data_IF_692615863400
#
_entry.id   IF_692615863400
#
_cell.length_a   1.000
_cell.length_b   1.000
_cell.length_c   1.000
_cell.angle_alpha   90.00
_cell.angle_beta   90.00
_cell.angle_gamma   90.00
#
_symmetry.space_group_name_H-M   'P 1'
#
loop_
_entity.id
_entity.type
_entity.pdbx_description
1 polymer ?
#
# COMPACT_ATOMS: atom_id res chain seq x y z
N UNK A 1 30.17 -9.18 8.54
CA UNK A 1 29.57 -7.73 7.89
C UNK A 1 29.15 -7.60 6.23
N UNK A 2 30.02 -8.26 5.10
CA UNK A 2 29.60 -8.28 3.82
C UNK A 2 28.55 -8.91 3.68
N UNK A 3 28.12 -10.04 4.32
CA UNK A 3 26.70 -10.85 4.19
C UNK A 3 25.62 -10.18 4.72
N UNK A 4 26.07 -9.10 5.76
CA UNK A 4 24.59 -8.16 6.28
C UNK A 4 24.48 -6.93 5.54
N UNK A 5 25.13 -5.95 4.49
CA UNK A 5 25.05 -5.18 3.89
C UNK A 5 24.32 -6.06 2.83
N UNK A 6 25.09 -7.16 1.91
CA UNK A 6 24.11 -7.53 0.78
C UNK A 6 23.05 -7.90 1.09
N UNK A 7 22.55 -8.04 2.24
CA UNK A 7 20.63 -8.21 2.81
C UNK A 7 20.09 -7.11 2.28
N UNK A 8 20.56 -5.57 2.71
CA UNK A 8 20.04 -4.72 2.33
C UNK A 8 19.51 -4.16 1.19
N UNK A 9 20.68 -4.48 0.17
CA UNK A 9 21.04 -4.37 -1.27
C UNK A 9 20.12 -4.96 -1.96
N UNK A 10 20.01 -6.45 -1.14
CA UNK A 10 18.93 -7.48 -1.58
C UNK A 10 17.55 -6.85 -1.38
N UNK A 11 17.11 -6.23 -0.64
CA UNK A 11 16.15 -5.95 -0.45
C UNK A 11 15.31 -4.74 -0.82
N UNK A 12 16.23 -3.52 -0.13
CA UNK A 12 16.18 -2.69 -1.97
C UNK A 12 15.71 -3.10 -2.95
N UNK A 13 16.78 -3.59 -3.74
CA UNK A 13 16.19 -4.08 -4.87
C UNK A 13 15.20 -4.98 -5.47
N UNK A 14 14.56 -5.86 -4.37
CA UNK A 14 12.92 -5.97 -3.89
C UNK A 14 12.25 -5.47 -3.83
N UNK A 15 12.17 -4.15 -3.50
CA UNK A 15 11.20 -2.49 -3.38
C UNK A 15 11.36 -2.50 -4.74
N UNK A 16 12.27 -1.88 -5.38
CA UNK A 16 12.73 -1.39 -6.70
C UNK A 16 11.91 -2.41 -7.90
N UNK A 17 12.23 -3.36 -7.77
CA UNK A 17 11.04 -4.75 -8.60
C UNK A 17 10.09 -5.03 -8.69
N UNK A 18 9.31 -4.94 -7.35
CA UNK A 18 7.79 -4.79 -7.21
C UNK A 18 7.17 -3.44 -8.10
N UNK A 19 7.86 -2.47 -7.63
CA UNK A 19 7.19 -1.25 -8.75
C UNK A 19 7.87 -1.57 -10.34
N UNK A 20 8.59 -2.05 -10.66
CA UNK A 20 8.92 -2.48 -12.15
C UNK A 20 7.75 -2.95 -13.19
N UNK A 21 6.23 -3.09 -13.15
CA UNK A 21 5.79 -4.25 -14.33
C UNK A 21 4.23 -4.27 -13.71
N UNK A 22 3.62 -3.53 -12.18
CA UNK A 22 2.79 -3.82 -11.68
C UNK A 22 1.93 -2.41 -11.31
N UNK A 23 1.19 -1.78 -12.27
CA UNK A 23 0.21 -0.78 -12.13
C UNK A 23 -0.28 -0.59 -10.48
N UNK A 24 -0.92 -1.31 -10.51
CA UNK A 24 -1.56 -1.55 -8.65
C UNK A 24 -0.99 -0.50 -7.61
N UNK A 25 0.57 -1.75 -7.33
CA UNK A 25 1.69 -0.61 -6.38
C UNK A 25 1.61 0.75 -6.95
N UNK A 26 1.70 1.33 -7.79
CA UNK A 26 1.71 2.61 -8.41
C UNK A 26 0.72 3.68 -7.96
N UNK A 27 -0.25 2.60 -8.04
CA UNK A 27 -1.72 3.52 -7.88
C UNK A 27 -1.92 4.07 -5.83
N UNK A 28 -1.18 2.55 -5.69
CA UNK A 28 -1.67 2.40 -3.99
C UNK A 28 -0.45 3.28 -3.26
N UNK A 29 0.42 3.22 -3.91
CA UNK A 29 1.47 4.43 -3.60
C UNK A 29 1.26 5.36 -3.88
N UNK A 30 1.27 5.96 -4.67
CA UNK A 30 0.13 7.43 -4.98
C UNK A 30 -0.98 7.62 -4.31
N UNK A 31 -1.92 6.77 -3.85
CA UNK A 31 -2.72 7.50 -2.76
C UNK A 31 -2.52 7.37 -1.38
N UNK A 32 -1.35 6.77 -1.05
CA UNK A 32 -1.31 6.41 0.32
C UNK A 32 0.03 7.85 0.56
N UNK A 33 1.05 8.20 -0.32
CA UNK A 33 1.50 9.45 -0.34
C UNK A 33 0.59 10.34 -0.15
N UNK A 34 -0.69 10.49 -0.94
CA UNK A 34 -1.52 11.65 -0.91
C UNK A 34 -2.25 11.40 0.33
N UNK A 35 -2.17 10.73 0.73
CA UNK A 35 -3.17 10.61 2.28
C UNK A 35 -1.88 11.03 3.34
N UNK A 36 -0.69 10.94 3.33
CA UNK A 36 0.28 11.03 4.58
C UNK A 36 0.85 12.42 4.03
N UNK A 37 0.70 13.54 2.37
CA UNK A 37 0.78 14.84 2.95
C UNK A 37 -0.50 15.48 3.26
N UNK A 38 -1.64 15.01 3.24
CA UNK A 38 -2.90 15.32 3.47
C UNK A 38 -3.21 15.13 5.06
N UNK A 39 -2.45 14.27 5.81
CA UNK A 39 -2.22 14.13 7.10
C UNK A 39 -1.00 15.56 7.96
N UNK A 40 0.00 15.74 7.14
CA UNK A 40 0.90 16.75 7.06
C UNK A 40 -0.23 18.69 6.91
N UNK A 41 -0.85 18.41 5.72
CA UNK A 41 -1.18 19.43 5.62
C UNK A 41 -2.64 19.72 6.62
N UNK A 42 -3.22 19.00 6.89
CA UNK A 42 -4.65 18.59 8.28
C UNK A 42 -3.83 18.95 9.73
N UNK A 43 -2.62 18.72 10.00
CA UNK A 43 -1.40 18.81 11.06
C UNK A 43 -2.23 18.02 12.24
N UNK A 44 -2.78 16.62 11.68
CA UNK A 44 -2.84 16.03 12.63
C UNK A 44 -2.31 15.64 13.74
N UNK A 45 -2.68 14.88 15.07
CA UNK A 45 -2.01 14.22 15.85
C UNK A 45 -1.03 13.44 15.58
N UNK A 46 0.11 13.34 16.25
CA UNK A 46 1.32 12.64 15.98
C UNK A 46 0.34 10.87 16.00
N UNK A 47 0.00 10.59 16.63
CA UNK A 47 -0.55 9.01 16.55
C UNK A 47 -1.76 8.64 15.30
N UNK A 48 -2.64 9.81 15.08
CA UNK A 48 -3.13 9.99 13.53
C UNK A 48 -1.65 9.57 12.40
N UNK A 49 -1.44 10.25 12.61
CA UNK A 49 -0.11 10.55 11.42
C UNK A 49 0.75 9.30 11.00
N UNK A 50 0.63 8.63 12.36
CA UNK A 50 1.98 7.48 12.44
C UNK A 50 0.63 6.06 11.95
N UNK A 51 -0.36 6.07 12.55
CA UNK A 51 -1.32 5.34 11.92
C UNK A 51 -1.88 4.82 10.51
N UNK A 52 -1.89 6.48 9.45
CA UNK A 52 -1.90 6.72 8.38
C UNK A 52 -0.49 5.61 7.80
N UNK A 53 0.34 6.09 8.62
CA UNK A 53 2.24 5.56 7.89
C UNK A 53 1.98 4.02 7.78
N UNK A 54 1.71 3.86 8.79
CA UNK A 54 1.02 2.18 9.01
C UNK A 54 0.50 1.40 7.99
N UNK A 55 -0.82 2.07 8.08
CA UNK A 55 -1.57 1.31 6.97
C UNK A 55 -1.20 2.38 5.57
N UNK A 56 0.00 3.06 5.02
CA UNK A 56 0.55 2.88 3.96
C UNK A 56 1.50 2.28 3.60
N UNK A 57 2.25 1.65 4.95
CA UNK A 57 3.40 0.41 4.47
C UNK A 57 2.95 -0.73 4.35
N UNK A 58 1.50 -1.36 5.36
CA UNK A 58 0.85 -2.52 5.38
C UNK A 58 0.54 -3.03 3.98
N UNK A 59 -0.07 -1.74 3.03
CA UNK A 59 -0.94 -2.33 1.58
C UNK A 59 0.38 -2.32 1.07
N UNK A 60 1.70 -1.79 0.68
CA UNK A 60 2.41 -1.87 -0.30
C UNK A 60 2.91 -3.26 0.07
N UNK A 61 3.39 -3.54 1.43
CA UNK A 61 3.89 -4.42 1.90
C UNK A 61 2.69 -5.90 1.33
N UNK A 62 1.52 -5.76 1.32
CA UNK A 62 0.87 -7.09 0.85
C UNK A 62 1.01 -6.57 -0.78
N UNK A 63 0.58 -5.77 -1.16
CA UNK A 63 1.43 -5.96 -2.90
C UNK A 63 2.55 -6.17 -3.50
N UNK A 64 3.48 -6.01 -2.37
CA UNK A 64 4.47 -6.68 -2.51
C UNK A 64 4.80 -8.38 -2.66
N UNK A 65 3.95 -8.66 -1.47
CA UNK A 65 3.50 -10.22 -1.30
C UNK A 65 2.87 -10.66 -2.48
N UNK A 66 2.18 -10.53 -2.88
CA UNK A 66 0.99 -11.16 -3.86
C UNK A 66 2.32 -10.70 -5.41
N UNK A 67 2.99 -9.57 -5.52
CA UNK A 67 3.84 -9.59 -6.90
C UNK A 67 4.57 -10.63 -6.63
N UNK A 68 5.14 -11.14 -5.30
CA UNK A 68 6.37 -11.97 -5.45
C UNK A 68 5.97 -13.76 -5.27
N UNK A 69 4.71 -13.72 -5.01
CA UNK A 69 3.69 -14.75 -5.19
C UNK A 69 3.61 -15.28 -6.77
N UNK A 70 2.72 -14.15 -7.53
CA UNK A 70 2.22 -13.93 -9.04
C UNK A 70 4.00 -14.79 -9.63
N UNK A 71 4.87 -13.65 -9.04
CA UNK A 71 6.22 -14.39 -9.83
C UNK A 71 6.40 -16.06 -9.62
N UNK A 72 6.61 -16.31 -8.41
CA UNK A 72 7.07 -17.49 -8.38
C UNK A 72 5.66 -18.68 -8.83
N UNK A 73 4.87 -18.36 -8.70
CA UNK A 73 3.49 -19.40 -9.58
C UNK A 73 3.75 -18.97 -11.22
N UNK A 74 4.41 -18.22 -11.45
CA UNK A 74 4.59 -18.32 -13.17
C UNK A 74 5.66 -18.67 -13.23
N UNK A 75 6.73 -19.09 -12.20
CA UNK A 75 8.04 -19.66 -12.15
C UNK A 75 7.35 -21.16 -12.44
N UNK A 76 6.70 -21.54 -11.17
CA UNK A 76 6.74 -22.84 -11.03
C UNK A 76 5.77 -23.64 -11.93
N UNK A 77 4.40 -22.92 -12.70
CA UNK A 77 3.08 -23.31 -13.27
C UNK A 77 3.42 -22.38 -14.64
N UNK A 78 4.32 -22.37 -15.10
CA UNK A 78 4.20 -21.88 -16.69
C UNK A 78 3.19 -22.13 -17.66
N UNK A 79 2.40 -23.30 -17.48
CA UNK A 79 1.48 -23.69 -18.05
C UNK A 79 0.20 -22.75 -17.42
N UNK A 80 -1.08 -22.82 -17.97
CA UNK A 80 -2.00 -22.51 -17.29
C UNK A 80 -2.63 -23.53 -16.48
N UNK A 81 -2.64 -23.95 -15.48
CA UNK A 81 -3.04 -24.33 -13.86
C UNK A 81 -4.32 -23.81 -13.11
N UNK A 82 -5.42 -24.77 -12.95
CA UNK A 82 -7.03 -23.80 -12.08
C UNK A 82 -6.17 -23.28 -10.91
N UNK A 83 -5.73 -24.04 -10.44
CA UNK A 83 -5.00 -23.98 -8.98
C UNK A 83 -3.96 -23.08 -8.76
N UNK A 84 -3.22 -23.05 -9.59
CA UNK A 84 -2.08 -21.94 -9.91
C UNK A 84 -3.14 -20.16 -9.67
N UNK A 85 -4.01 -20.64 -10.31
CA UNK A 85 -5.27 -19.15 -10.71
C UNK A 85 -5.84 -18.66 -9.69
N UNK A 86 -6.62 -20.29 -8.71
CA UNK A 86 -7.00 -20.11 -7.37
C UNK A 86 -5.84 -19.63 -6.31
N UNK A 87 -4.84 -19.74 -6.27
CA UNK A 87 -3.54 -19.14 -5.60
C UNK A 87 -3.55 -17.68 -5.68
N UNK A 88 -3.96 -17.15 -6.80
CA UNK A 88 -3.16 -15.65 -7.56
C UNK A 88 -4.67 -14.86 -6.61
N UNK A 89 -5.73 -15.38 -6.82
CA UNK A 89 -6.95 -14.89 -6.76
C UNK A 89 -7.20 -14.63 -5.27
N UNK A 90 -6.89 -15.13 -4.43
CA UNK A 90 -6.46 -15.40 -2.75
C UNK A 90 -5.34 -14.00 -2.37
N UNK A 91 -4.47 -14.25 -3.25
CA UNK A 91 -3.45 -13.21 -3.12
C UNK A 91 -3.67 -11.58 -3.07
N UNK A 92 -4.60 -11.72 -4.34
CA UNK A 92 -4.98 -10.52 -5.19
C UNK A 92 -6.45 -10.05 -3.95
N UNK A 93 -6.83 -10.73 -3.82
CA UNK A 93 -7.98 -10.44 -2.42
C UNK A 93 -7.63 -10.00 -1.24
N UNK A 94 -6.34 -10.43 -0.59
CA UNK A 94 -5.71 -10.34 0.47
C UNK A 94 -5.20 -8.64 -0.01
N UNK A 95 -4.58 -8.20 -0.76
CA UNK A 95 -4.10 -6.91 -1.08
C UNK A 95 -5.48 -6.05 -0.86
N UNK A 96 -6.64 -6.40 -1.58
CA UNK A 96 -8.02 -5.46 -2.14
C UNK A 96 -8.78 -5.51 -0.51
N UNK A 97 -8.49 -6.32 0.70
CA UNK A 97 -9.19 -6.36 2.00
C UNK A 97 -8.38 -5.45 2.73
N UNK A 98 -7.07 -5.60 2.44
CA UNK A 98 -5.86 -4.40 2.89
C UNK A 98 -5.97 -3.06 2.70
N UNK A 99 -6.37 -3.26 1.51
CA UNK A 99 -6.34 -1.82 0.73
C UNK A 99 -7.95 -0.93 1.45
N UNK A 100 -8.87 -1.81 1.75
CA UNK A 100 -10.17 -1.52 1.80
C UNK A 100 -10.00 -1.21 3.13
N UNK A 101 -9.83 -2.27 4.58
CA UNK A 101 -8.98 -1.77 5.81
C UNK A 101 -8.06 -0.46 5.88
N UNK A 102 -7.01 -0.17 4.62
CA UNK A 102 -6.74 1.65 4.65
C UNK A 102 -7.46 2.63 4.31
N UNK A 103 -8.19 2.27 3.39
CA UNK A 103 -9.19 3.17 2.63
C UNK A 103 -10.16 3.41 4.53
N UNK A 104 -10.76 2.38 4.87
CA UNK A 104 -11.61 2.90 5.92
C UNK A 104 -11.01 3.37 7.03
N UNK A 105 -9.64 2.94 7.81
CA UNK A 105 -8.99 3.69 8.43
C UNK A 105 -8.58 5.22 8.22
N UNK A 106 -8.35 5.59 6.77
CA UNK A 106 -7.96 6.54 6.05
C UNK A 106 -8.87 7.90 6.16
N UNK A 107 -10.26 6.95 6.17
CA UNK A 107 -11.59 8.32 5.69
C UNK A 107 -11.76 8.16 7.37
N UNK A 108 -11.72 7.82 8.38
CA UNK A 108 -12.02 7.87 9.83
C UNK A 108 -11.31 9.03 10.65
N UNK A 109 -10.19 9.00 9.85
CA UNK A 109 -8.86 9.61 10.59
C UNK A 109 -9.01 11.33 9.88
N UNK A 110 -9.00 11.06 8.47
CA UNK A 110 -8.93 12.06 7.42
C UNK A 110 -9.99 13.16 7.78
N UNK A 111 -11.11 12.27 6.78
CA UNK A 111 -12.36 12.75 6.64
C UNK A 111 -13.22 14.04 7.81
N UNK A 112 -13.19 13.93 8.98
CA UNK A 112 -13.78 14.88 9.72
C UNK A 112 -13.02 16.20 10.06
N UNK A 113 -11.34 16.14 9.95
CA UNK A 113 -10.02 17.04 9.85
C UNK A 113 -10.44 18.35 8.29
N UNK A 114 -10.51 16.95 7.22
CA UNK A 114 -10.64 17.70 6.09
C UNK A 114 -12.38 18.38 5.73
N UNK A 115 -13.08 17.54 6.22
CA UNK A 115 -14.82 18.28 6.12
C UNK A 115 -14.51 19.98 6.68
N UNK A 116 -14.23 19.90 8.17
CA UNK A 116 -13.93 20.90 9.02
C UNK A 116 -12.89 21.98 7.82
N UNK A 117 -11.70 21.84 8.00
CA UNK A 117 -10.94 22.60 6.95
C UNK A 117 -11.57 23.18 5.63
N UNK A 118 -12.40 22.17 4.75
CA UNK A 118 -13.04 23.13 3.53
C UNK A 118 -14.15 23.38 3.95
N UNK A 119 -14.71 23.23 4.76
CA UNK A 119 -16.01 24.63 5.16
C UNK A 119 -15.74 25.63 5.47
N UNK A 120 -14.25 25.68 6.06
CA UNK A 120 -13.41 27.33 6.52
C UNK A 120 -13.13 27.89 5.28
N UNK A 121 -12.85 27.22 4.11
CA UNK A 121 -12.13 27.65 3.25
C UNK A 121 -13.43 27.56 2.10
N UNK A 122 -14.47 27.18 1.83
CA UNK A 122 -15.41 28.12 1.19
C UNK A 122 -16.68 29.13 1.93
N UNK A 123 -16.13 28.83 3.37
CA UNK A 123 -17.03 29.84 4.13
C UNK A 123 -18.63 29.21 4.43
N UNK A 124 -18.84 27.97 4.39
CA UNK A 124 -19.81 27.03 4.56
C UNK A 124 -19.79 27.07 6.31
N UNK A 125 -20.37 28.13 6.80
CA UNK A 125 -20.90 28.05 8.53
C UNK A 125 -22.68 27.45 8.66
#
# INVERSE_FOLDING_TARGET
MKRFLMSFVYAFRGIILSFKGHRNIWVQFIIGAAAIAMSFWLALPLMELIIIIIMFFFVITLEMMNTGIEALVDHVSPEYHEEAGKVKDIYAGAVLMGALLSAIVGMIILGPPLLVKLRALFGLS
#
